data_IF_488912843305
#
_entry.id   IF_488912843305
#
_cell.length_a   1.000
_cell.length_b   1.000
_cell.length_c   1.000
_cell.angle_alpha   90.00
_cell.angle_beta   90.00
_cell.angle_gamma   90.00
#
_symmetry.space_group_name_H-M   'P 1'
#
loop_
_entity.id
_entity.type
_entity.pdbx_description
1 polymer ?
#
# COMPACT_ATOMS: atom_id res chain seq x y z
N UNK A 1 8.79 19.07 -3.16
CA UNK A 1 8.84 17.76 -3.05
C UNK A 1 7.14 17.75 -2.08
N UNK A 2 6.05 17.09 -2.66
CA UNK A 2 4.73 16.65 -2.59
C UNK A 2 4.94 16.37 -0.94
N UNK A 3 4.01 17.27 -0.14
CA UNK A 3 4.23 17.19 1.24
C UNK A 3 3.63 15.44 1.87
N UNK A 4 3.00 14.85 0.93
CA UNK A 4 2.81 13.39 0.71
C UNK A 4 3.77 12.73 1.17
N UNK A 5 4.54 12.78 -0.38
CA UNK A 5 5.92 11.82 -0.61
C UNK A 5 6.94 12.26 0.43
N UNK A 6 7.19 13.11 1.50
CA UNK A 6 7.78 13.31 2.67
C UNK A 6 7.37 12.78 3.42
N UNK A 7 6.31 12.54 4.01
CA UNK A 7 5.93 11.07 5.09
C UNK A 7 5.87 10.04 4.71
N UNK A 8 5.62 9.61 2.94
CA UNK A 8 5.79 8.48 2.92
C UNK A 8 6.90 7.95 2.88
N UNK A 9 8.05 9.16 2.37
CA UNK A 9 9.62 8.27 2.58
C UNK A 9 10.16 8.17 4.19
N UNK A 10 9.08 8.54 5.29
CA UNK A 10 9.65 8.06 6.70
C UNK A 10 9.51 7.27 7.10
N UNK A 11 8.21 6.18 5.98
CA UNK A 11 8.01 5.21 6.61
C UNK A 11 9.07 3.39 5.53
N UNK A 12 9.98 4.31 4.87
CA UNK A 12 10.64 3.08 4.00
C UNK A 12 12.01 2.65 5.09
N UNK A 13 12.39 1.35 4.98
CA UNK A 13 12.98 0.79 5.89
C UNK A 13 12.09 0.52 7.00
N UNK A 14 10.91 0.26 7.44
CA UNK A 14 9.79 0.28 8.43
C UNK A 14 10.19 -1.01 8.87
N UNK A 15 9.77 -1.89 9.74
CA UNK A 15 8.84 -3.03 10.54
C UNK A 15 7.33 -2.86 10.05
N UNK A 16 6.86 -3.58 9.50
CA UNK A 16 5.29 -3.64 9.35
C UNK A 16 4.89 -4.83 10.59
N UNK A 17 4.43 -3.88 11.70
CA UNK A 17 4.51 -5.14 13.09
C UNK A 17 2.54 -5.11 13.00
N UNK A 18 2.13 -4.53 11.90
CA UNK A 18 0.55 -4.93 12.11
C UNK A 18 -0.04 -4.70 10.21
N UNK A 19 -0.89 -5.85 9.94
CA UNK A 19 -1.62 -5.02 8.87
C UNK A 19 -2.93 -5.57 9.39
N UNK A 20 -3.86 -4.98 8.58
CA UNK A 20 -5.39 -5.13 8.43
C UNK A 20 -5.80 -4.79 7.14
N UNK A 21 -6.32 -5.80 6.72
CA UNK A 21 -7.51 -5.63 5.21
C UNK A 21 -8.85 -6.27 5.58
N UNK A 22 -9.37 -4.83 5.47
CA UNK A 22 -11.08 -4.60 5.87
C UNK A 22 -11.51 -4.28 4.75
N UNK A 23 -12.46 -5.24 4.04
CA UNK A 23 -12.80 -5.46 2.61
C UNK A 23 -14.38 -4.62 3.00
N UNK A 24 -14.92 -5.23 4.13
CA UNK A 24 -16.48 -4.21 4.80
C UNK A 24 -16.32 -2.71 4.65
N UNK A 25 -15.26 -2.53 5.19
CA UNK A 25 -15.11 -0.60 5.49
C UNK A 25 -13.89 -0.73 4.32
N UNK A 26 -13.35 -1.37 3.65
CA UNK A 26 -12.84 -0.57 2.19
C UNK A 26 -11.79 0.22 3.39
N UNK A 27 -10.48 -0.48 4.18
CA UNK A 27 -9.44 0.02 4.75
C UNK A 27 -8.38 -0.77 4.47
N UNK A 28 -7.19 -0.71 4.13
CA UNK A 28 -6.18 -1.21 4.49
C UNK A 28 -5.47 -0.54 5.90
N UNK A 29 -5.11 -0.87 6.38
CA UNK A 29 -4.40 -0.35 7.72
C UNK A 29 -3.15 -1.03 8.37
N UNK A 30 -1.50 -0.34 7.79
CA UNK A 30 -0.53 -0.95 8.90
C UNK A 30 0.14 0.04 9.70
N UNK A 31 0.38 -0.45 10.50
CA UNK A 31 1.38 -0.31 11.82
C UNK A 31 2.34 -0.41 11.50
N UNK A 32 3.49 0.76 11.40
CA UNK A 32 4.97 0.60 10.82
C UNK A 32 5.72 1.01 11.92
N UNK A 33 7.01 0.28 12.15
CA UNK A 33 7.81 0.56 13.17
C UNK A 33 9.30 1.08 12.69
N UNK A 34 9.81 2.54 12.82
CA UNK A 34 10.89 2.79 11.57
C UNK A 34 12.02 2.88 12.86
N UNK A 35 12.86 2.49 13.04
CA UNK A 35 14.47 2.78 13.30
C UNK A 35 15.15 3.21 13.00
N UNK A 36 15.66 4.78 12.89
CA UNK A 36 16.62 5.63 12.67
C UNK A 36 17.96 5.59 13.49
N UNK A 37 18.81 5.51 13.68
CA UNK A 37 20.44 5.98 14.29
C UNK A 37 19.96 5.48 15.51
N UNK A 38 18.77 4.29 15.99
CA UNK A 38 18.63 3.85 17.40
C UNK A 38 17.61 4.66 17.88
N UNK A 39 16.78 5.90 17.18
CA UNK A 39 15.49 5.96 17.61
C UNK A 39 14.62 5.36 17.54
N UNK A 40 13.51 5.29 18.24
CA UNK A 40 12.17 3.83 17.26
C UNK A 40 10.88 5.13 17.83
N UNK A 41 10.29 5.23 16.20
CA UNK A 41 9.30 5.74 16.00
C UNK A 41 8.32 4.50 15.33
N UNK A 42 6.92 5.17 15.66
CA UNK A 42 5.61 4.27 15.21
C UNK A 42 4.65 5.21 14.39
N UNK A 43 4.36 4.29 13.21
CA UNK A 43 3.39 4.96 12.33
C UNK A 43 2.55 4.26 11.90
N UNK A 44 0.98 4.86 11.94
CA UNK A 44 0.12 4.61 11.40
C UNK A 44 0.16 4.80 9.63
N UNK A 45 -0.26 3.76 9.14
CA UNK A 45 -0.22 4.09 7.06
C UNK A 45 -1.97 3.60 7.41
N UNK A 46 -3.11 4.24 6.87
CA UNK A 46 -4.26 3.98 6.46
C UNK A 46 -4.76 4.26 5.10
N UNK A 47 -5.03 3.51 4.75
CA UNK A 47 -5.85 3.58 3.18
C UNK A 47 -7.13 3.74 3.09
N UNK A 48 -8.05 4.81 2.76
CA UNK A 48 -9.34 4.50 3.10
C UNK A 48 -9.70 4.84 1.58
N UNK A 49 -11.51 3.99 1.64
CA UNK A 49 -12.21 4.14 0.63
C UNK A 49 -11.02 3.42 -0.49
N UNK A 50 -10.79 1.99 -0.43
CA UNK A 50 -9.85 1.14 -0.88
C UNK A 50 -10.52 0.64 -1.86
N UNK A 51 -10.43 1.05 -3.43
CA UNK A 51 -11.17 0.46 -4.63
C UNK A 51 -10.88 -0.78 -4.80
N UNK A 52 -9.78 -1.31 -5.21
CA UNK A 52 -9.03 -2.52 -5.61
C UNK A 52 -7.53 -2.51 -4.84
N UNK A 53 -6.98 -4.03 -4.84
CA UNK A 53 -5.84 -4.04 -4.38
C UNK A 53 -5.62 -5.05 -5.07
N UNK A 54 -3.72 -5.57 -5.53
CA UNK A 54 -3.63 -6.20 -6.13
C UNK A 54 -1.75 -6.71 -5.47
N UNK A 55 -2.25 -7.91 -4.79
CA UNK A 55 -0.76 -8.53 -4.38
C UNK A 55 -0.11 -9.28 -5.34
N UNK A 56 0.94 -8.88 -5.68
CA UNK A 56 2.36 -9.48 -6.41
C UNK A 56 3.35 -10.33 -5.64
N UNK A 57 3.16 -11.87 -6.30
CA UNK A 57 4.10 -12.15 -5.60
C UNK A 57 5.18 -13.13 -6.90
N UNK A 58 6.39 -13.10 -7.00
CA UNK A 58 6.73 -13.87 -8.11
C UNK A 58 8.00 -14.43 -7.27
N UNK A 59 7.86 -14.50 -6.00
CA UNK A 59 8.61 -15.16 -5.62
C UNK A 59 8.60 -16.97 -5.16
N UNK A 60 9.12 -17.66 -5.12
CA UNK A 60 8.92 -19.07 -4.16
C UNK A 60 8.20 -18.60 -2.88
N UNK A 61 7.10 -19.83 -2.61
CA UNK A 61 6.34 -20.09 -1.05
C UNK A 61 7.55 -20.05 -0.56
N UNK A 62 7.51 -19.21 0.40
CA UNK A 62 8.91 -19.29 1.56
C UNK A 62 7.99 -19.42 3.44
N UNK A 63 8.16 -20.04 4.19
CA UNK A 63 8.00 -20.43 5.38
C UNK A 63 9.12 -19.53 6.36
N UNK A 64 8.07 -18.25 6.95
CA UNK A 64 9.08 -17.29 7.93
C UNK A 64 9.83 -17.85 9.03
N UNK A 65 11.26 -17.54 8.93
CA UNK A 65 11.84 -17.84 10.39
C UNK A 65 11.60 -17.48 11.77
N UNK A 66 12.02 -17.31 12.80
CA UNK A 66 11.44 -17.12 13.99
C UNK A 66 11.84 -15.02 14.28
N UNK A 67 12.67 -15.04 13.40
CA UNK A 67 13.46 -13.25 13.52
C UNK A 67 13.21 -12.49 12.17
N UNK A 68 12.24 -13.73 11.34
CA UNK A 68 11.89 -12.62 9.93
C UNK A 68 10.73 -11.51 10.57
N UNK A 69 10.85 -10.74 9.79
CA UNK A 69 9.73 -9.44 9.83
C UNK A 69 9.57 -9.24 8.21
N UNK A 70 7.94 -8.60 8.02
CA UNK A 70 8.24 -7.91 7.03
C UNK A 70 8.21 -6.45 7.06
N UNK A 71 9.49 -5.83 6.39
CA UNK A 71 9.89 -4.88 5.87
C UNK A 71 8.96 -4.14 4.88
N UNK A 72 8.53 -2.37 4.95
CA UNK A 72 8.16 -2.05 4.10
C UNK A 72 9.69 -0.97 3.06
N UNK A 73 9.96 -1.99 2.16
CA UNK A 73 11.11 -1.47 1.20
C UNK A 73 10.82 0.19 1.10
N UNK A 74 9.87 0.00 0.24
CA UNK A 74 9.47 1.23 -0.54
C UNK A 74 7.98 1.76 -0.86
N UNK A 75 7.60 2.91 -0.88
CA UNK A 75 6.26 3.37 -1.01
C UNK A 75 5.94 4.76 -1.72
N UNK A 76 5.31 4.62 -2.47
CA UNK A 76 5.26 5.40 -4.41
C UNK A 76 4.26 6.10 -4.30
N UNK A 77 3.81 7.18 -4.22
CA UNK A 77 2.32 7.79 -4.52
C UNK A 77 2.64 8.12 -5.80
N UNK A 78 1.56 7.54 -7.01
CA UNK A 78 1.81 7.71 -8.32
C UNK A 78 0.06 8.49 -8.98
N UNK A 79 0.65 10.10 -8.49
CA UNK A 79 -0.44 11.06 -8.74
C UNK A 79 -0.85 10.80 -10.42
N UNK A 80 -0.38 10.74 -11.19
CA UNK A 80 -0.98 10.70 -12.92
C UNK A 80 -1.44 9.34 -13.07
N UNK A 81 -1.80 8.09 -12.23
CA UNK A 81 -2.11 6.86 -12.47
C UNK A 81 -2.41 6.39 -13.66
N UNK A 82 -0.88 6.61 -14.34
CA UNK A 82 -0.82 5.58 -15.65
C UNK A 82 -1.32 4.83 -16.10
N UNK A 83 -0.67 3.68 -14.65
CA UNK A 83 -1.03 2.38 -14.53
C UNK A 83 -2.22 1.50 -14.72
N UNK A 84 -2.63 0.99 -15.67
CA UNK A 84 -4.18 0.44 -15.73
C UNK A 84 -4.35 -0.51 -15.94
N UNK A 85 -4.32 -1.30 -14.17
CA UNK A 85 -4.75 -3.01 -14.61
C UNK A 85 -6.06 -3.27 -15.11
N UNK A 86 -6.18 -4.60 -15.91
CA UNK A 86 -7.33 -4.66 -16.46
C UNK A 86 -7.35 -6.83 -16.11
N UNK A 87 -8.84 -6.94 -16.00
CA UNK A 87 -8.80 -8.29 -15.24
C UNK A 87 -9.17 -8.84 -16.97
N UNK A 88 -8.76 -9.79 -17.48
CA UNK A 88 -9.24 -10.31 -18.55
C UNK A 88 -9.93 -11.46 -18.36
N UNK A 89 -11.21 -11.88 -18.94
CA UNK A 89 -11.72 -12.74 -18.61
C UNK A 89 -12.66 -13.18 -20.36
N UNK A 90 -12.74 -14.30 -20.24
CA UNK A 90 -13.81 -15.25 -21.01
C UNK A 90 -15.40 -14.17 -21.23
N UNK A 91 -15.62 -14.30 -19.81
CA UNK A 91 -16.63 -13.52 -19.23
C UNK A 91 -17.12 -12.18 -19.47
N UNK A 92 -18.20 -11.64 -20.58
CA UNK A 92 -18.33 -10.36 -20.46
C UNK A 92 -18.75 -9.74 -18.91
N UNK A 93 -19.37 -10.25 -18.13
CA UNK A 93 -19.73 -9.82 -16.74
C UNK A 93 -18.48 -9.10 -16.37
N UNK A 94 -17.13 -9.87 -16.64
CA UNK A 94 -16.04 -8.79 -15.65
C UNK A 94 -15.38 -8.35 -16.41
N UNK A 95 -15.72 -8.03 -18.12
CA UNK A 95 -15.11 -7.22 -18.95
C UNK A 95 -14.56 -5.99 -18.38
N UNK A 96 -15.29 -5.07 -17.38
CA UNK A 96 -15.46 -3.81 -17.08
C UNK A 96 -14.40 -4.24 -15.89
N UNK A 97 -14.27 -4.66 -15.60
CA UNK A 97 -13.55 -4.61 -14.14
C UNK A 97 -11.78 -3.80 -14.31
N UNK A 98 -11.57 -2.75 -14.16
CA UNK A 98 -10.33 -1.81 -14.43
C UNK A 98 -10.12 -1.50 -13.25
N UNK A 99 -8.92 -1.17 -12.64
CA UNK A 99 -8.55 -0.13 -11.82
C UNK A 99 -7.07 0.77 -12.09
N UNK A 100 -7.12 1.82 -11.64
CA UNK A 100 -5.73 2.51 -11.85
C UNK A 100 -5.32 3.05 -10.71
N UNK A 101 -4.34 1.79 -9.73
CA UNK A 101 -3.55 1.98 -8.49
C UNK A 101 -3.12 3.42 -8.40
N UNK A 102 -3.02 4.15 -7.13
CA UNK A 102 -2.09 5.40 -7.17
C UNK A 102 -1.26 4.88 -5.87
N UNK A 103 -1.15 4.19 -5.54
CA UNK A 103 0.37 3.63 -4.54
C UNK A 103 0.66 2.15 -5.17
N UNK A 104 1.97 2.27 -4.58
CA UNK A 104 2.66 1.24 -5.27
C UNK A 104 3.86 1.37 -4.20
N UNK A 105 3.64 -0.13 -3.25
CA UNK A 105 4.32 -0.58 -2.24
C UNK A 105 5.06 -1.77 -2.49
N UNK A 106 6.56 -1.87 -1.55
CA UNK A 106 7.07 -2.85 -1.95
C UNK A 106 7.39 -3.57 -0.67
N UNK A 107 7.16 -4.49 0.08
CA UNK A 107 6.96 -5.18 1.21
C UNK A 107 7.71 -6.62 0.67
N UNK A 108 9.11 -6.30 1.27
CA UNK A 108 9.80 -7.84 1.55
C UNK A 108 9.47 -8.33 -0.26
N UNK A 109 10.55 -7.64 -1.15
CA UNK A 109 9.95 -8.08 -2.36
C UNK A 109 9.52 -8.68 -3.29
N UNK A 110 7.88 -8.45 -2.50
CA UNK A 110 6.72 -8.33 -3.34
C UNK A 110 6.00 -6.89 -3.37
N UNK A 111 4.98 -6.77 -4.44
CA UNK A 111 4.44 -5.62 -5.14
C UNK A 111 2.96 -5.69 -4.56
N UNK A 112 2.61 -4.66 -3.69
CA UNK A 112 0.97 -4.18 -3.34
C UNK A 112 0.66 -2.85 -4.33
N UNK A 113 -0.07 -2.59 -4.82
CA UNK A 113 -0.78 -2.01 -5.88
C UNK A 113 -1.84 -1.33 -5.24
N UNK A 114 -2.66 -0.53 -5.33
CA UNK A 114 -3.51 0.28 -4.01
C UNK A 114 -4.32 0.83 -4.89
N UNK A 115 -5.44 1.01 -5.17
CA UNK A 115 -6.18 2.00 -5.85
C UNK A 115 -7.04 2.65 -4.17
N UNK A 116 -6.91 3.67 -4.05
CA UNK A 116 -7.87 4.46 -2.87
C UNK A 116 -8.02 6.02 -3.22
N UNK A 117 -9.15 6.08 -2.25
CA UNK A 117 -9.34 7.81 -2.36
C UNK A 117 -8.47 8.82 -1.74
N UNK A 118 -8.64 8.08 -0.32
CA UNK A 118 -7.17 8.86 0.55
C UNK A 118 -6.58 7.81 1.11
N UNK A 119 -5.33 8.42 1.79
CA UNK A 119 -4.40 8.07 2.70
C UNK A 119 -4.30 8.44 3.99
N UNK A 120 -4.35 8.21 5.36
CA UNK A 120 -4.06 8.40 6.57
C UNK A 120 -2.88 8.37 7.05
N UNK A 121 -1.56 9.43 7.23
CA UNK A 121 -0.61 9.20 8.05
C UNK A 121 -0.59 9.86 9.03
N UNK A 122 -0.18 8.70 10.49
CA UNK A 122 -0.18 9.90 11.97
C UNK A 122 -1.19 10.47 12.04
N UNK A 123 -2.77 10.49 11.52
CA UNK A 123 -3.66 11.11 11.84
C UNK A 123 -3.60 12.11 10.45
N UNK A 124 -2.95 12.51 9.44
CA UNK A 124 -2.74 13.44 8.90
C UNK A 124 -3.10 12.74 7.49
N UNK A 125 -4.55 13.13 6.83
CA UNK A 125 -5.37 12.86 5.73
C UNK A 125 -5.16 13.77 5.02
N UNK A 126 -4.64 12.83 3.93
CA UNK A 126 -4.79 13.40 2.08
C UNK A 126 -5.34 12.57 1.07
N UNK A 127 -6.00 13.53 0.75
CA UNK A 127 -6.78 13.28 -1.23
C UNK A 127 -5.47 13.25 -1.94
N UNK A 128 -6.11 11.28 -2.66
CA UNK A 128 -4.70 11.51 -3.12
C UNK A 128 -5.82 10.42 -4.17
N UNK A 129 -7.28 10.35 -4.80
CA UNK A 129 -7.69 10.47 -5.53
C UNK A 129 -9.19 9.78 -5.44
N UNK A 130 -10.44 10.18 -5.28
CA UNK A 130 -11.26 9.81 -6.73
C UNK A 130 -12.46 11.35 -6.79
N UNK A 131 -12.41 12.02 -7.60
CA UNK A 131 -13.51 12.43 -8.02
C UNK A 131 -13.43 13.00 -9.46
N UNK A 132 -13.96 12.32 -10.55
CA UNK A 132 -13.88 12.10 -11.95
C UNK A 132 -13.03 11.35 -12.85
#
# INVERSE_FOLDING_TARGET
MDKLQDYLNRLWSGIIEKQVIDLFNHFILFEIKVIDKGATTFHQLKFNNVKALYYLNDQPPYEPEEDDYLELTSITFEKERTKEIKVSSTSKEYSHLTSKPNFLLEIWGRELLIETSSVEINGNLFEVGFST
#
